data_IF_237829660138
#
_entry.id   IF_237829660138
#
_cell.length_a   1.000
_cell.length_b   1.000
_cell.length_c   1.000
_cell.angle_alpha   90.00
_cell.angle_beta   90.00
_cell.angle_gamma   90.00
#
_symmetry.space_group_name_H-M   'P 1'
#
loop_
_entity.id
_entity.type
_entity.pdbx_description
1 polymer ?
#
# COMPACT_ATOMS: atom_id res chain seq x y z
N UNK A 1 -32.23 -23.88 -20.54
CA UNK A 1 -30.87 -24.00 -21.20
C UNK A 1 -30.72 -22.44 -20.87
N UNK A 2 -31.67 -21.40 -20.79
CA UNK A 2 -31.17 -19.63 -20.58
C UNK A 2 -30.73 -19.87 -18.97
N UNK A 3 -31.39 -20.53 -18.16
CA UNK A 3 -31.12 -19.90 -16.99
C UNK A 3 -29.80 -20.82 -16.70
N UNK A 4 -29.30 -21.92 -16.88
CA UNK A 4 -28.12 -22.51 -16.86
C UNK A 4 -27.03 -21.78 -16.75
N UNK A 5 -27.05 -21.23 -18.41
CA UNK A 5 -26.08 -20.24 -19.06
C UNK A 5 -25.38 -19.13 -17.90
N UNK A 6 -27.21 -18.33 -17.72
CA UNK A 6 -27.38 -17.20 -16.81
C UNK A 6 -26.03 -17.33 -15.57
N UNK A 7 -26.59 -18.39 -14.38
CA UNK A 7 -26.20 -18.97 -13.28
C UNK A 7 -24.36 -19.02 -13.46
N UNK A 8 -24.32 -20.10 -14.44
CA UNK A 8 -22.81 -20.16 -14.86
C UNK A 8 -21.84 -19.03 -14.96
N UNK A 9 -22.44 -18.11 -15.93
CA UNK A 9 -21.71 -16.74 -16.40
C UNK A 9 -21.85 -16.23 -14.79
N UNK A 10 -22.75 -15.77 -13.85
CA UNK A 10 -22.67 -15.07 -12.38
C UNK A 10 -21.60 -15.59 -11.63
N UNK A 11 -21.88 -17.11 -11.34
CA UNK A 11 -20.19 -17.88 -10.37
C UNK A 11 -19.01 -17.71 -11.05
N UNK A 12 -18.89 -17.51 -12.50
CA UNK A 12 -17.42 -17.22 -12.90
C UNK A 12 -16.86 -15.75 -12.74
N UNK A 13 -18.37 -14.75 -12.48
CA UNK A 13 -17.79 -13.14 -12.10
C UNK A 13 -17.88 -13.43 -10.66
N UNK A 14 -18.48 -13.98 -9.83
CA UNK A 14 -18.03 -14.22 -8.46
C UNK A 14 -16.83 -14.57 -8.18
N UNK A 15 -16.38 -15.76 -8.84
CA UNK A 15 -15.34 -16.30 -8.66
C UNK A 15 -14.04 -15.29 -9.43
N UNK A 16 -14.36 -14.81 -10.34
CA UNK A 16 -13.06 -14.34 -10.60
C UNK A 16 -13.14 -12.38 -9.40
N UNK A 17 -14.23 -11.98 -9.05
CA UNK A 17 -14.54 -11.19 -7.34
C UNK A 17 -13.36 -11.63 -6.30
N UNK A 18 -14.17 -12.90 -5.99
CA UNK A 18 -13.04 -13.07 -5.34
C UNK A 18 -11.67 -13.79 -5.12
N UNK A 19 -11.45 -13.87 -6.55
CA UNK A 19 -9.47 -14.14 -6.64
C UNK A 19 -9.14 -12.94 -6.78
N UNK A 20 -9.69 -11.52 -6.97
CA UNK A 20 -9.56 -10.42 -7.22
C UNK A 20 -8.93 -9.71 -5.79
N UNK A 21 -10.28 -10.08 -4.76
CA UNK A 21 -9.64 -9.80 -3.59
C UNK A 21 -8.76 -10.36 -3.04
N UNK A 22 -8.70 -11.96 -2.80
CA UNK A 22 -7.48 -12.81 -2.36
C UNK A 22 -6.43 -12.28 -2.75
N UNK A 23 -6.09 -11.83 -3.70
CA UNK A 23 -4.68 -10.98 -4.22
C UNK A 23 -4.57 -9.80 -4.19
N UNK A 24 -5.38 -8.63 -3.96
CA UNK A 24 -5.50 -8.03 -3.45
C UNK A 24 -4.57 -7.55 -1.79
N UNK A 25 -5.31 -8.47 -1.01
CA UNK A 25 -5.49 -8.67 0.19
C UNK A 25 -3.85 -9.25 0.65
N UNK A 26 -3.43 -10.01 -0.16
CA UNK A 26 -2.08 -10.93 -0.07
C UNK A 26 -1.16 -10.03 -0.68
N UNK A 27 -1.39 -9.19 -1.46
CA UNK A 27 0.32 -8.08 -2.06
C UNK A 27 -0.14 -6.75 -1.19
N UNK A 28 -0.95 -6.84 -0.58
CA UNK A 28 -1.38 -5.82 0.65
C UNK A 28 -0.30 -6.43 1.79
N UNK A 29 -0.43 -7.41 2.29
CA UNK A 29 0.06 -8.02 3.37
C UNK A 29 1.62 -8.00 3.09
N UNK A 30 1.74 -8.64 2.15
CA UNK A 30 3.11 -9.06 1.70
C UNK A 30 4.21 -7.47 1.70
N UNK A 31 3.45 -6.39 1.19
CA UNK A 31 4.27 -5.23 1.21
C UNK A 31 4.74 -5.00 2.44
N UNK A 32 3.00 -4.80 3.31
CA UNK A 32 3.43 -4.35 4.99
C UNK A 32 4.35 -5.20 5.60
N UNK A 33 4.47 -6.42 5.35
CA UNK A 33 5.32 -7.53 5.86
C UNK A 33 6.59 -6.91 5.72
N UNK A 34 6.86 -6.70 4.83
CA UNK A 34 8.47 -6.18 4.44
C UNK A 34 8.69 -4.92 4.44
N UNK A 35 7.93 -4.24 5.26
CA UNK A 35 8.33 -3.01 5.37
C UNK A 35 9.55 -2.52 5.97
N UNK A 36 10.20 -1.64 5.20
CA UNK A 36 11.72 -1.53 5.21
C UNK A 36 12.14 0.00 5.91
N UNK A 37 12.73 -0.05 6.79
CA UNK A 37 12.95 1.75 7.71
C UNK A 37 13.78 2.76 6.69
N UNK A 38 13.48 2.86 5.94
CA UNK A 38 14.25 3.32 4.43
C UNK A 38 13.60 4.21 3.87
N UNK A 39 13.75 5.52 4.49
CA UNK A 39 13.05 6.91 3.89
C UNK A 39 13.31 7.21 2.64
N UNK A 40 12.78 7.89 1.95
CA UNK A 40 13.09 8.11 0.18
C UNK A 40 13.32 9.41 -0.18
N UNK A 41 14.43 9.87 -0.80
CA UNK A 41 14.28 11.59 -1.49
C UNK A 41 13.51 11.34 -2.76
N UNK A 42 13.16 12.56 -2.02
CA UNK A 42 12.35 13.51 -3.31
C UNK A 42 13.04 13.86 -4.95
N UNK A 43 12.15 13.47 -5.49
CA UNK A 43 13.12 13.81 -7.10
C UNK A 43 13.55 14.91 -7.36
N UNK A 44 13.00 15.94 -6.51
CA UNK A 44 13.42 17.97 -6.44
C UNK A 44 14.70 17.64 -4.98
N UNK A 45 15.82 17.82 -5.54
CA UNK A 45 16.71 17.74 -4.68
C UNK A 45 16.41 18.88 -2.71
N UNK A 46 15.73 19.66 -3.39
CA UNK A 46 15.47 20.74 -1.90
C UNK A 46 14.48 20.19 -0.96
N UNK A 47 13.44 19.15 -1.53
CA UNK A 47 12.11 18.59 -0.85
C UNK A 47 12.31 17.91 0.33
N UNK A 48 12.13 17.94 1.61
CA UNK A 48 12.50 16.96 2.83
C UNK A 48 12.16 15.25 2.33
N UNK A 49 12.96 14.77 2.60
CA UNK A 49 12.91 13.38 2.59
C UNK A 49 11.40 12.48 3.00
N UNK A 50 10.87 11.50 2.22
CA UNK A 50 10.10 11.00 2.54
C UNK A 50 9.90 9.95 3.63
N UNK A 51 9.44 9.80 4.77
CA UNK A 51 9.12 8.54 5.54
C UNK A 51 9.10 7.15 4.88
N UNK A 52 9.75 6.44 5.55
CA UNK A 52 9.63 5.35 5.26
C UNK A 52 8.41 4.33 4.85
N UNK A 53 7.53 4.70 6.07
CA UNK A 53 6.10 5.00 5.80
C UNK A 53 4.91 5.80 5.95
N UNK A 54 4.26 6.23 4.74
CA UNK A 54 3.86 7.41 4.85
C UNK A 54 1.70 7.29 4.96
N UNK A 55 1.43 6.92 5.82
CA UNK A 55 -0.02 6.72 5.88
C UNK A 55 -0.20 8.32 5.87
N UNK A 56 -0.93 8.39 4.53
CA UNK A 56 -1.88 9.71 4.46
C UNK A 56 -3.24 9.93 5.25
N UNK A 57 -3.64 11.28 5.37
CA UNK A 57 -4.51 11.59 5.99
C UNK A 57 -5.77 10.88 5.31
N UNK A 58 -7.38 10.17 6.23
CA UNK A 58 -8.20 9.92 5.33
C UNK A 58 -8.64 10.81 4.23
N UNK A 59 -8.78 9.90 3.00
CA UNK A 59 -9.51 11.06 2.11
C UNK A 59 -8.52 11.73 0.96
N UNK A 60 -7.14 11.40 1.50
CA UNK A 60 -6.00 12.04 0.18
C UNK A 60 -5.27 10.81 -0.06
N UNK A 61 -4.85 10.77 -1.83
CA UNK A 61 -3.95 10.04 -2.07
C UNK A 61 -2.57 10.67 -2.61
N UNK A 62 -1.74 9.77 -2.24
CA UNK A 62 -1.66 7.88 -2.42
C UNK A 62 -2.51 7.69 -0.49
N UNK A 63 -3.18 6.79 -0.60
CA UNK A 63 -3.82 6.29 0.91
C UNK A 63 -2.37 6.23 1.43
N UNK A 64 -1.34 5.62 1.07
CA UNK A 64 -0.49 4.96 1.81
C UNK A 64 0.46 4.97 0.76
N UNK A 65 2.28 5.48 0.98
CA UNK A 65 3.39 5.14 0.34
C UNK A 65 4.40 4.43 1.32
N UNK A 66 4.93 3.50 0.95
CA UNK A 66 6.04 2.83 1.84
C UNK A 66 7.13 2.01 0.86
N UNK A 67 8.14 1.87 1.70
CA UNK A 67 9.07 1.12 1.34
C UNK A 67 9.50 -0.22 2.14
N UNK A 68 9.94 -0.92 1.06
CA UNK A 68 9.94 -2.57 0.97
C UNK A 68 10.56 -3.09 0.78
N UNK A 69 11.33 -4.50 1.25
CA UNK A 69 12.45 -4.95 1.35
C UNK A 69 11.91 -6.30 0.11
N UNK A 70 12.65 -7.32 0.11
CA UNK A 70 12.00 -8.89 -0.54
C UNK A 70 11.92 -8.41 -2.21
N UNK A 71 12.33 -7.46 -2.80
CA UNK A 71 12.30 -7.28 -4.07
C UNK A 71 13.28 -8.42 -4.78
N UNK A 72 12.70 -9.66 -5.37
CA UNK A 72 13.02 -10.61 -5.89
C UNK A 72 14.03 -10.60 -7.10
N UNK A 73 15.14 -10.44 -7.01
CA UNK A 73 16.03 -10.21 -8.40
C UNK A 73 16.90 -11.49 -9.16
N UNK A 74 15.73 -12.59 -9.79
CA UNK A 74 16.39 -13.48 -10.43
C UNK A 74 17.53 -13.28 -11.37
N UNK A 75 17.38 -12.27 -12.15
CA UNK A 75 18.01 -12.34 -13.23
C UNK A 75 19.01 -11.15 -13.19
N UNK A 76 19.29 -10.85 -11.85
CA UNK A 76 20.84 -10.17 -11.39
C UNK A 76 20.70 -8.95 -12.24
N UNK A 77 19.68 -8.16 -12.05
CA UNK A 77 19.85 -6.72 -12.69
C UNK A 77 19.92 -5.78 -11.84
N UNK A 78 20.81 -4.76 -12.19
CA UNK A 78 21.42 -3.99 -10.90
C UNK A 78 20.62 -2.86 -10.73
N UNK A 79 19.82 -3.23 -9.89
CA UNK A 79 18.27 -2.73 -9.23
C UNK A 79 18.34 -2.94 -7.67
N UNK A 80 17.78 -1.34 -7.10
CA UNK A 80 18.06 -2.37 -5.04
C UNK A 80 17.48 -3.46 -5.30
N UNK A 81 17.69 -3.69 -3.93
CA UNK A 81 16.63 -4.88 -3.45
C UNK A 81 15.40 -4.50 -2.59
N UNK A 82 15.42 -3.16 -2.67
CA UNK A 82 14.60 -2.30 -1.53
C UNK A 82 13.54 -1.10 -2.66
N UNK A 83 12.27 -1.24 -2.79
CA UNK A 83 10.88 -0.79 -3.36
C UNK A 83 10.00 0.56 -3.05
N UNK A 84 10.20 1.35 -3.21
CA UNK A 84 8.76 1.95 -3.19
C UNK A 84 7.89 1.38 -3.95
N UNK A 85 7.02 1.79 -3.05
CA UNK A 85 5.28 1.62 -3.40
C UNK A 85 4.14 2.55 -3.07
N UNK A 86 3.64 2.69 -3.42
CA UNK A 86 1.91 3.26 -3.11
C UNK A 86 0.81 2.92 -3.53
N UNK A 87 0.06 2.83 -2.81
CA UNK A 87 -1.27 2.48 -2.99
C UNK A 87 -2.15 3.84 -3.35
N UNK A 88 -2.96 3.07 -4.12
CA UNK A 88 -4.20 4.60 -4.89
C UNK A 88 -5.63 3.79 -4.78
N UNK A 89 -6.67 4.64 -4.44
CA UNK A 89 -8.08 4.55 -4.82
C UNK A 89 -8.84 5.76 -5.78
N UNK A 90 -8.90 4.76 -7.13
CA UNK A 90 -9.57 5.88 -8.24
C UNK A 90 -10.34 5.14 -8.96
N UNK A 91 -11.48 6.04 -8.95
CA UNK A 91 -12.81 5.02 -9.52
C UNK A 91 -13.70 3.94 -8.80
N UNK A 92 -13.07 3.57 -7.53
CA UNK A 92 -13.50 2.15 -7.24
C UNK A 92 -12.50 1.13 -7.81
N UNK A 93 -11.20 1.53 -8.02
CA UNK A 93 -10.29 0.73 -8.45
C UNK A 93 -9.11 0.61 -7.39
N UNK A 94 -8.49 -0.07 -6.54
CA UNK A 94 -7.40 -0.28 -5.68
C UNK A 94 -6.42 -0.67 -6.44
N UNK A 95 -5.56 0.61 -6.46
CA UNK A 95 -4.16 0.30 -7.71
C UNK A 95 -3.01 0.57 -6.64
N UNK A 96 -2.14 -0.37 -7.57
CA UNK A 96 -1.07 -0.37 -6.30
C UNK A 96 0.46 0.27 -7.56
N UNK A 97 1.27 1.22 -7.19
CA UNK A 97 2.47 1.88 -8.06
C UNK A 97 3.58 1.30 -7.60
N UNK A 98 4.41 1.30 -8.04
CA UNK A 98 5.81 1.15 -7.89
C UNK A 98 6.81 1.82 -8.78
N UNK A 99 7.77 2.31 -7.98
CA UNK A 99 8.83 2.85 -8.57
C UNK A 99 10.36 1.92 -8.85
N UNK A 100 10.70 2.22 -10.18
CA UNK A 100 12.14 0.73 -10.44
C UNK A 100 13.15 1.24 -10.00
N UNK A 101 13.48 3.02 -9.62
CA UNK A 101 14.21 3.05 -8.81
C UNK A 101 14.16 3.34 -7.34
N UNK A 102 14.57 2.97 -6.04
CA UNK A 102 14.33 3.45 -4.71
C UNK A 102 14.46 5.01 -4.63
N UNK A 103 15.37 5.89 -5.00
CA UNK A 103 15.18 7.61 -4.92
C UNK A 103 15.10 7.90 -6.14
N UNK A 104 13.55 8.40 -6.38
CA UNK A 104 13.37 8.83 -7.86
C UNK A 104 13.90 9.98 -8.48
N UNK A 105 14.03 10.32 -9.39
CA UNK A 105 14.41 11.63 -10.26
C UNK A 105 13.16 12.06 -10.97
N UNK A 106 12.96 13.38 -11.59
CA UNK A 106 12.37 13.65 -12.45
C UNK A 106 11.79 13.19 -13.62
N UNK A 107 13.19 12.25 -14.03
CA UNK A 107 12.69 11.19 -15.28
C UNK A 107 12.06 9.68 -14.63
N UNK A 108 12.53 9.74 -13.36
CA UNK A 108 11.47 7.91 -13.33
C UNK A 108 10.60 8.06 -13.21
N UNK A 109 10.37 6.27 -14.05
CA UNK A 109 8.97 6.40 -14.19
C UNK A 109 8.45 5.31 -13.69
N UNK A 110 6.89 5.11 -12.82
CA UNK A 110 6.63 4.35 -12.23
C UNK A 110 5.83 2.88 -12.95
N UNK A 111 5.50 1.48 -12.65
CA UNK A 111 4.72 0.73 -12.91
C UNK A 111 3.63 0.99 -12.00
N UNK A 112 2.49 0.93 -13.01
CA UNK A 112 0.95 0.82 -12.09
C UNK A 112 -0.05 -0.50 -12.31
N UNK A 113 -0.27 -1.05 -11.22
CA UNK A 113 -0.88 -2.53 -11.44
C UNK A 113 -2.69 -2.25 -10.64
N UNK A 114 -3.56 -2.37 -11.20
CA UNK A 114 -4.78 -2.42 -10.60
C UNK A 114 -5.17 -3.71 -9.84
N UNK A 115 -5.26 -3.73 -8.40
CA UNK A 115 -5.13 -4.85 -7.77
C UNK A 115 -6.79 -5.24 -7.91
N UNK A 116 -7.48 -4.70 -7.57
CA UNK A 116 -9.18 -4.85 -7.00
C UNK A 116 -10.08 -3.89 -7.93
N UNK A 117 -11.35 -3.99 -8.11
CA UNK A 117 -12.49 -3.37 -8.41
C UNK A 117 -13.70 -3.20 -7.69
N UNK A 118 -14.63 -2.41 -8.19
CA UNK A 118 -15.66 -2.18 -6.76
C UNK A 118 -15.36 -2.21 -5.37
N UNK A 119 -14.29 -1.37 -4.93
CA UNK A 119 -13.97 -0.89 -4.29
C UNK A 119 -14.84 0.51 -3.49
N UNK A 120 -15.13 0.74 -2.66
CA UNK A 120 -15.82 1.82 -1.72
C UNK A 120 -14.85 2.68 -1.74
N UNK A 121 -14.64 2.20 -0.47
CA UNK A 121 -13.29 2.77 0.47
C UNK A 121 -11.96 1.93 1.07
N UNK A 122 -10.69 2.61 1.47
CA UNK A 122 -9.64 2.07 1.83
C UNK A 122 -9.57 2.97 2.98
N UNK A 123 -9.43 2.06 4.35
CA UNK A 123 -8.73 2.41 5.25
C UNK A 123 -7.99 1.81 6.22
N UNK A 124 -6.71 2.62 6.54
CA UNK A 124 -5.54 2.21 7.70
C UNK A 124 -5.71 3.08 8.45
N UNK A 125 -5.34 1.70 9.91
CA UNK A 125 -5.02 2.70 11.16
C UNK A 125 -3.58 1.71 11.20
N UNK A 126 -2.96 2.38 12.03
CA UNK A 126 -1.25 2.43 12.71
C UNK A 126 -1.16 2.56 14.18
N UNK A 127 -0.69 1.14 14.70
CA UNK A 127 -0.57 0.78 16.23
C UNK A 127 0.73 1.30 16.34
N UNK A 128 0.54 2.04 17.18
CA UNK A 128 2.10 3.19 17.84
C UNK A 128 2.71 2.31 18.78
N UNK A 129 4.09 2.80 18.89
CA UNK A 129 4.50 2.07 20.04
C UNK A 129 3.84 2.47 21.61
N UNK A 130 3.15 3.29 21.83
CA UNK A 130 2.21 3.65 23.16
C UNK A 130 0.88 2.64 23.00
N UNK A 131 0.63 1.85 21.93
CA UNK A 131 -0.60 1.07 21.59
C UNK A 131 -1.82 1.60 21.60
N UNK A 132 -1.59 2.62 20.90
CA UNK A 132 -2.38 3.60 20.57
C UNK A 132 -3.17 3.49 18.90
N UNK A 133 -3.67 3.32 18.43
CA UNK A 133 -4.12 3.83 16.65
C UNK A 133 -4.11 5.08 16.37
N UNK A 134 -3.54 5.34 15.16
CA UNK A 134 -3.67 5.97 14.85
C UNK A 134 -4.02 6.13 13.20
N UNK A 135 -4.50 7.30 13.01
CA UNK A 135 -5.23 7.91 11.05
C UNK A 135 -4.50 7.68 10.32
N UNK A 136 -3.24 8.52 11.09
CA UNK A 136 -2.15 8.43 9.65
C UNK A 136 -0.97 8.18 10.05
N UNK A 137 0.48 7.83 9.74
CA UNK A 137 1.92 8.07 9.58
C UNK A 137 3.10 8.42 9.18
N UNK A 138 3.48 8.93 9.65
CA UNK A 138 4.10 9.18 11.24
C UNK A 138 2.82 9.65 12.23
N UNK A 139 2.93 9.53 13.54
CA UNK A 139 1.87 10.47 14.10
C UNK A 139 1.98 12.14 14.26
N UNK A 140 1.12 12.71 14.47
CA UNK A 140 1.72 13.78 14.52
C UNK A 140 1.60 14.91 13.13
N UNK A 141 1.78 16.06 13.36
CA UNK A 141 1.78 17.06 12.09
C UNK A 141 3.32 16.79 11.75
N UNK A 142 4.13 16.02 10.97
CA UNK A 142 5.47 16.21 10.72
C UNK A 142 5.61 17.52 10.05
N UNK A 143 6.03 18.43 11.21
CA UNK A 143 6.25 19.63 10.73
C UNK A 143 7.53 19.69 9.98
N UNK A 144 8.31 20.06 8.84
CA UNK A 144 9.28 20.72 7.94
C UNK A 144 10.44 19.83 8.51
N UNK A 145 10.76 19.62 9.73
CA UNK A 145 12.11 19.03 10.14
C UNK A 145 11.93 17.54 11.30
N UNK A 146 10.98 16.79 10.38
CA UNK A 146 10.93 15.86 11.31
C UNK A 146 12.43 15.05 11.34
N UNK A 147 12.91 14.62 12.77
CA UNK A 147 14.19 13.76 12.68
C UNK A 147 14.27 13.04 12.18
N UNK A 148 15.80 12.43 11.83
CA UNK A 148 16.02 11.11 10.96
C UNK A 148 14.92 9.67 11.41
N UNK A 149 15.21 9.55 12.78
CA UNK A 149 14.39 8.61 13.38
C UNK A 149 12.76 8.59 12.97
N UNK A 150 12.26 9.56 12.83
CA UNK A 150 11.16 10.14 12.26
C UNK A 150 10.56 9.12 11.03
N UNK A 151 11.60 9.31 10.49
CA UNK A 151 11.44 9.30 8.42
C UNK A 151 11.32 7.34 8.65
N UNK A 152 11.93 6.91 9.98
CA UNK A 152 12.46 5.61 10.06
C UNK A 152 11.54 4.49 10.64
N UNK A 153 10.62 5.73 11.46
CA UNK A 153 9.41 5.04 12.75
C UNK A 153 8.63 3.83 11.61
N UNK A 154 8.28 2.90 12.41
CA UNK A 154 7.58 1.85 11.94
C UNK A 154 6.26 1.79 13.15
N UNK A 155 5.13 1.21 12.59
CA UNK A 155 3.99 1.44 13.79
C UNK A 155 4.45 -0.86 14.09
N UNK A 156 3.80 -1.06 15.20
CA UNK A 156 3.74 -2.10 16.12
C UNK A 156 2.78 -3.27 15.45
N UNK A 157 1.67 -2.25 14.35
CA UNK A 157 0.69 -3.33 13.29
C UNK A 157 -0.16 -2.10 12.76
N UNK A 158 -0.56 -2.53 11.42
CA UNK A 158 -1.35 -1.96 10.57
C UNK A 158 -2.51 -2.37 10.33
N UNK A 159 -3.68 -1.82 10.87
CA UNK A 159 -5.18 -2.61 10.39
C UNK A 159 -5.50 -2.00 8.95
N UNK A 160 -5.71 -2.74 7.94
CA UNK A 160 -5.99 -2.36 6.57
C UNK A 160 -7.78 -2.51 6.41
N UNK A 161 -8.73 -1.90 6.31
CA UNK A 161 -10.09 -2.25 6.32
C UNK A 161 -10.39 -1.77 4.25
N UNK A 162 -11.06 -2.74 3.69
CA UNK A 162 -11.43 -2.58 2.21
C UNK A 162 -13.15 -2.85 2.32
N UNK A 163 -13.66 -1.75 1.92
CA UNK A 163 -15.34 -1.52 2.19
C UNK A 163 -15.28 -2.18 0.99
N UNK A 164 -16.28 -3.06 0.13
CA UNK A 164 -16.32 -3.89 -1.67
C UNK A 164 -17.72 -3.20 -1.37
N UNK A 165 -18.06 -3.28 -2.82
CA UNK A 165 -19.54 -3.88 -3.79
C UNK A 165 -19.30 -5.14 -3.75
N UNK A 166 -20.66 -5.93 -2.46
CA UNK A 166 -20.69 -7.23 -2.50
C UNK A 166 -20.40 -8.27 -1.50
N UNK A 167 -19.30 -8.32 -0.70
CA UNK A 167 -18.29 -8.45 0.10
C UNK A 167 -18.19 -7.92 1.27
N UNK A 168 -18.61 -6.61 1.37
CA UNK A 168 -18.62 -5.74 2.52
C UNK A 168 -17.56 -5.33 3.33
N UNK A 169 -17.39 -5.50 4.60
CA UNK A 169 -15.89 -4.67 5.11
C UNK A 169 -14.84 -5.99 4.91
N UNK A 170 -13.28 -5.93 4.69
CA UNK A 170 -12.77 -7.17 4.82
C UNK A 170 -11.90 -6.43 5.79
N UNK A 171 -11.39 -6.97 6.96
CA UNK A 171 -10.51 -6.33 7.41
C UNK A 171 -9.27 -7.37 7.52
N UNK A 172 -8.13 -6.61 8.07
CA UNK A 172 -6.61 -7.56 8.16
C UNK A 172 -5.98 -6.80 8.71
N UNK A 173 -5.22 -7.63 10.12
CA UNK A 173 -4.42 -6.46 10.88
C UNK A 173 -3.17 -7.26 10.44
N UNK A 174 -2.32 -6.38 10.36
CA UNK A 174 -0.53 -7.06 10.05
C UNK A 174 0.04 -6.88 11.21
N UNK A 175 1.29 -7.74 11.66
CA UNK A 175 1.94 -7.03 12.58
C UNK A 175 2.78 -7.13 11.24
N UNK A 176 3.64 -5.70 12.50
CA UNK A 176 5.15 -5.32 11.73
C UNK A 176 6.62 -5.66 12.55
N UNK A 177 7.40 -6.32 11.42
CA UNK A 177 8.67 -6.77 12.23
C UNK A 177 9.30 -6.29 12.63
N UNK A 178 9.78 -6.44 14.38
CA UNK A 178 10.88 -5.11 15.01
C UNK A 178 12.50 -4.56 14.38
#
# INVERSE_FOLDING_TARGET
>A
ITQALTSRDSLKEQQARLLELQTAVRVLEQDFMQLAPRPVRQAIGDEPAQPALLGAVPGTQPIVALTRGGWANPAGLQRPGLQRVAYFLENGTLRREYWNVLDPTLASTTTKRDLMTHVKAVTLRYLDQAHQWQEQWPPGTATIRAQEWTLRQRPLAVEITLDTEGWGKVVRIIEIAG
#
